data_IF_572809220556
#
_entry.id   IF_572809220556
#
_cell.length_a   1.000
_cell.length_b   1.000
_cell.length_c   1.000
_cell.angle_alpha   90.00
_cell.angle_beta   90.00
_cell.angle_gamma   90.00
#
_symmetry.space_group_name_H-M   'P 1'
#
loop_
_entity.id
_entity.type
_entity.pdbx_description
1 polymer ?
#
# COMPACT_ATOMS: atom_id res chain seq x y z
N UNK A 1 5.03 -63.27 51.86
CA UNK A 1 6.17 -62.55 51.06
C UNK A 1 5.76 -61.06 50.52
N UNK A 2 5.87 -59.78 51.04
CA UNK A 2 5.78 -58.53 50.68
C UNK A 2 6.63 -57.74 50.91
N UNK A 3 7.00 -57.20 49.47
CA UNK A 3 8.63 -56.32 49.68
C UNK A 3 7.88 -54.66 49.94
N UNK A 4 8.93 -53.96 49.93
CA UNK A 4 8.97 -52.57 50.98
C UNK A 4 8.93 -51.37 49.99
N UNK A 5 8.05 -50.60 50.87
CA UNK A 5 7.35 -49.00 50.76
C UNK A 5 8.89 -48.53 50.39
N UNK A 6 9.40 -48.32 49.21
CA UNK A 6 10.63 -47.07 49.11
C UNK A 6 11.16 -46.77 47.98
N UNK A 7 10.28 -46.18 47.09
CA UNK A 7 10.45 -45.72 45.98
C UNK A 7 9.32 -44.56 45.25
N UNK A 8 8.39 -44.43 46.09
CA UNK A 8 7.46 -43.58 45.52
C UNK A 8 7.80 -41.74 46.60
N UNK A 9 8.91 -41.24 47.55
CA UNK A 9 9.02 -40.13 47.62
C UNK A 9 9.85 -39.02 46.81
N UNK A 10 10.81 -40.00 46.35
CA UNK A 10 11.83 -39.14 45.13
C UNK A 10 11.14 -38.63 43.37
N UNK A 11 10.07 -38.94 43.42
CA UNK A 11 9.21 -37.87 42.11
C UNK A 11 7.91 -36.86 42.82
N UNK A 12 7.97 -37.06 43.95
CA UNK A 12 7.29 -35.28 44.38
C UNK A 12 8.05 -34.36 44.24
N UNK A 13 9.44 -34.08 44.47
CA UNK A 13 10.56 -32.92 44.69
C UNK A 13 10.40 -32.57 43.23
N UNK A 14 10.53 -33.00 42.03
CA UNK A 14 10.60 -32.80 40.68
C UNK A 14 9.81 -31.97 39.93
N UNK A 15 8.54 -32.55 40.38
CA UNK A 15 7.47 -32.10 40.06
C UNK A 15 7.02 -30.48 40.58
N UNK A 16 7.38 -30.05 41.91
CA UNK A 16 7.13 -29.06 42.16
C UNK A 16 7.97 -27.54 41.56
N UNK A 17 9.15 -28.28 41.14
CA UNK A 17 10.39 -26.94 40.39
C UNK A 17 10.13 -26.82 39.20
N UNK A 18 9.09 -27.75 38.22
CA UNK A 18 9.01 -27.07 36.95
C UNK A 18 7.30 -26.87 36.90
N UNK A 19 7.24 -26.26 38.04
CA UNK A 19 5.96 -25.32 37.71
C UNK A 19 5.68 -23.85 38.34
N UNK A 20 7.17 -23.24 38.65
CA UNK A 20 7.11 -22.57 39.69
C UNK A 20 7.94 -21.32 38.74
N UNK A 21 8.66 -21.69 37.46
CA UNK A 21 9.11 -20.38 36.20
C UNK A 21 7.58 -19.91 35.56
N UNK A 22 6.52 -20.91 34.96
CA UNK A 22 5.59 -20.90 34.17
C UNK A 22 4.66 -19.53 34.34
N UNK A 23 4.41 -19.85 35.93
CA UNK A 23 2.99 -18.77 36.46
C UNK A 23 4.07 -17.49 37.10
N UNK A 24 5.06 -17.14 37.16
CA UNK A 24 5.83 -16.41 37.06
C UNK A 24 5.86 -15.33 36.53
N UNK A 25 6.30 -15.99 34.93
CA UNK A 25 5.89 -15.28 33.66
C UNK A 25 4.59 -15.01 32.94
N UNK A 26 3.41 -16.15 33.53
CA UNK A 26 1.91 -15.59 33.25
C UNK A 26 1.51 -14.33 34.21
N UNK A 27 2.25 -13.96 35.53
CA UNK A 27 2.10 -12.95 36.35
C UNK A 27 2.60 -12.07 35.82
N UNK A 28 3.80 -11.71 35.37
CA UNK A 28 4.62 -10.48 35.12
C UNK A 28 3.77 -9.83 33.37
N UNK A 29 3.32 -11.29 32.79
CA UNK A 29 2.40 -10.54 31.73
C UNK A 29 1.13 -10.07 31.89
N UNK A 30 0.38 -10.64 32.86
CA UNK A 30 -1.09 -9.69 33.11
C UNK A 30 -0.79 -8.59 33.87
N UNK A 31 0.43 -8.66 34.74
CA UNK A 31 0.76 -7.08 35.56
C UNK A 31 1.49 -5.75 34.72
N UNK A 32 2.05 -5.93 33.00
CA UNK A 32 1.88 -5.87 32.04
C UNK A 32 0.99 -4.69 31.37
N UNK A 33 0.61 -3.62 32.64
CA UNK A 33 -1.01 -2.92 32.28
C UNK A 33 -0.69 -2.90 30.45
N UNK A 34 -1.48 -2.58 29.71
CA UNK A 34 -1.48 -2.70 27.82
C UNK A 34 -0.06 -1.62 27.75
N UNK A 35 0.89 -2.27 27.16
CA UNK A 35 2.36 -1.49 26.84
C UNK A 35 1.46 -0.69 26.31
N UNK A 36 1.74 0.84 26.04
CA UNK A 36 1.30 1.61 25.10
C UNK A 36 2.47 1.28 24.03
N UNK A 37 1.94 -0.11 23.45
CA UNK A 37 2.92 0.21 22.06
C UNK A 37 2.43 1.88 21.53
N UNK A 38 3.28 2.74 21.65
CA UNK A 38 3.01 3.80 20.55
C UNK A 38 2.08 3.61 19.77
N UNK A 39 0.95 4.19 19.71
CA UNK A 39 -0.09 3.27 18.49
C UNK A 39 0.14 3.40 17.17
N UNK A 40 0.23 2.65 16.59
CA UNK A 40 0.65 2.82 15.22
C UNK A 40 -0.47 4.07 14.54
N UNK A 41 -0.36 5.11 14.48
CA UNK A 41 -1.47 6.22 14.39
C UNK A 41 -2.30 5.47 13.47
N UNK A 42 -3.40 5.53 13.54
CA UNK A 42 -5.00 5.39 12.79
C UNK A 42 -4.31 5.67 11.13
N UNK A 43 -4.14 5.34 10.24
CA UNK A 43 -3.78 6.19 9.35
C UNK A 43 -4.69 6.65 8.58
N UNK A 44 -4.35 8.20 8.34
CA UNK A 44 -5.27 9.35 8.06
C UNK A 44 -6.09 8.78 6.77
N UNK A 45 -7.20 8.72 7.41
CA UNK A 45 -8.61 8.73 5.82
C UNK A 45 -8.21 9.02 4.67
N UNK A 46 -8.50 8.58 3.65
CA UNK A 46 -8.33 9.23 2.32
C UNK A 46 -9.46 10.01 1.89
N UNK A 47 -9.07 10.93 1.39
CA UNK A 47 -9.77 12.15 1.18
C UNK A 47 -10.26 12.07 -0.32
N UNK A 48 -11.63 11.65 -0.51
CA UNK A 48 -12.18 11.77 -2.06
C UNK A 48 -12.46 12.69 -2.75
N UNK A 49 -11.78 13.37 -3.78
CA UNK A 49 -13.05 14.07 -5.24
C UNK A 49 -14.52 13.35 -5.37
N UNK A 50 -14.45 12.03 -5.03
CA UNK A 50 -15.87 11.72 -5.34
C UNK A 50 -15.56 9.93 -4.43
N UNK A 51 -16.19 10.18 -3.29
CA UNK A 51 -15.96 8.85 -2.21
C UNK A 51 -16.91 8.29 -2.76
N UNK A 52 -16.78 6.80 -2.62
CA UNK A 52 -18.11 5.73 -2.80
C UNK A 52 -19.21 5.88 -1.44
N UNK A 53 -20.18 5.55 -2.23
CA UNK A 53 -21.60 5.59 -0.99
C UNK A 53 -21.17 5.30 0.49
N UNK A 54 -20.08 4.17 1.17
CA UNK A 54 -19.88 3.98 2.00
C UNK A 54 -19.33 4.77 2.92
N UNK A 55 -18.20 5.86 2.35
CA UNK A 55 -16.96 6.49 2.83
C UNK A 55 -17.68 7.96 2.90
N UNK A 56 -19.06 8.74 1.96
CA UNK A 56 -19.26 9.89 1.59
C UNK A 56 -19.76 10.48 2.57
N UNK A 57 -20.05 9.86 3.83
CA UNK A 57 -21.04 10.86 4.95
C UNK A 57 -19.28 11.53 5.81
N UNK A 58 -18.13 10.67 5.94
CA UNK A 58 -17.22 10.84 6.40
C UNK A 58 -15.78 11.45 5.51
N UNK A 59 -16.19 11.63 4.59
CA UNK A 59 -15.37 12.57 3.70
C UNK A 59 -15.17 14.00 3.55
N UNK A 60 -13.39 14.20 3.54
CA UNK A 60 -12.62 15.54 3.39
C UNK A 60 -12.58 15.35 1.80
N UNK A 61 -12.61 16.85 1.65
CA UNK A 61 -12.21 17.03 0.23
C UNK A 61 -10.47 17.33 0.69
N UNK A 62 -10.03 16.81 -0.65
CA UNK A 62 -8.39 16.41 -0.79
C UNK A 62 -8.55 18.01 -0.88
N UNK A 63 -7.23 18.44 -0.19
CA UNK A 63 -6.18 19.25 -0.33
C UNK A 63 -5.68 19.73 -1.57
N UNK A 64 -5.09 21.10 -2.08
CA UNK A 64 -4.19 21.51 -2.68
C UNK A 64 -2.70 21.42 -2.00
N UNK A 65 -2.10 21.72 -2.81
CA UNK A 65 -0.89 21.80 -2.53
C UNK A 65 0.24 22.86 -3.43
N UNK A 66 1.32 23.95 -2.84
CA UNK A 66 1.90 24.74 -3.91
C UNK A 66 3.38 24.76 -3.24
N UNK A 67 4.57 25.37 -4.24
CA UNK A 67 5.62 25.91 -3.51
C UNK A 67 6.21 26.28 -4.66
N UNK A 68 7.43 27.09 -4.85
CA UNK A 68 8.49 27.81 -5.23
C UNK A 68 9.77 27.09 -5.34
N UNK A 69 10.25 26.45 -6.20
CA UNK A 69 12.03 26.17 -6.42
C UNK A 69 12.54 27.35 -6.75
N UNK A 70 13.69 27.68 -6.53
CA UNK A 70 14.22 28.88 -6.78
C UNK A 70 15.52 28.22 -7.81
N UNK A 71 15.94 29.16 -8.86
CA UNK A 71 17.31 29.06 -9.77
C UNK A 71 18.49 29.82 -8.89
N UNK A 72 19.23 28.83 -8.66
CA UNK A 72 20.68 28.83 -8.46
C UNK A 72 21.79 28.52 -9.27
N UNK A 73 22.42 29.37 -9.81
CA UNK A 73 23.48 29.04 -10.58
C UNK A 73 23.58 29.01 -11.68
N UNK A 74 22.01 28.92 -12.23
CA UNK A 74 21.72 28.93 -13.68
C UNK A 74 20.96 27.53 -14.07
N UNK A 75 20.64 26.66 -12.27
CA UNK A 75 19.94 25.51 -12.19
C UNK A 75 18.71 25.49 -11.12
N UNK A 76 17.54 24.89 -11.54
CA UNK A 76 16.60 24.46 -10.46
C UNK A 76 16.98 23.64 -9.40
N UNK A 77 16.66 24.15 -8.32
CA UNK A 77 17.26 23.76 -7.06
C UNK A 77 16.22 22.38 -6.38
N UNK A 78 16.81 20.95 -5.86
CA UNK A 78 15.99 20.01 -6.13
C UNK A 78 14.90 20.91 -4.68
N UNK A 79 13.64 19.54 -4.45
CA UNK A 79 12.62 20.04 -3.75
C UNK A 79 11.49 19.06 -3.64
N UNK A 80 10.68 19.05 -3.17
CA UNK A 80 9.42 18.28 -2.65
C UNK A 80 8.31 19.51 -2.89
N UNK A 81 7.26 19.18 -3.60
CA UNK A 81 6.05 19.84 -3.42
C UNK A 81 4.95 18.86 -2.76
N UNK A 82 3.94 19.01 -1.80
CA UNK A 82 2.84 17.97 -1.15
C UNK A 82 1.64 19.08 -1.17
N UNK A 83 0.82 17.64 -1.73
CA UNK A 83 -0.79 18.55 -1.14
C UNK A 83 -0.45 18.43 0.52
N UNK A 84 -1.60 19.12 1.32
CA UNK A 84 -1.77 19.21 2.47
C UNK A 84 -1.93 18.30 3.53
N UNK A 85 -2.85 17.45 2.83
CA UNK A 85 -3.38 16.32 3.03
C UNK A 85 -2.17 15.10 2.87
N UNK A 86 -1.34 15.24 2.23
CA UNK A 86 0.35 14.33 2.22
C UNK A 86 -0.74 12.99 1.15
N UNK A 87 -1.30 13.32 0.20
CA UNK A 87 -2.13 12.66 -1.08
C UNK A 87 -1.39 12.55 -2.11
N UNK A 88 -0.71 13.70 -2.65
CA UNK A 88 0.53 13.48 -3.70
C UNK A 88 1.63 14.58 -2.96
N UNK A 89 2.59 13.53 -3.54
CA UNK A 89 4.13 14.13 -3.74
C UNK A 89 5.10 14.56 -5.03
N UNK A 90 5.32 15.81 -5.10
CA UNK A 90 6.03 15.67 -6.14
C UNK A 90 7.53 15.90 -5.95
N UNK A 91 8.23 15.33 -5.96
CA UNK A 91 10.02 15.14 -6.09
C UNK A 91 10.61 15.73 -6.86
N UNK A 92 11.48 16.75 -6.62
CA UNK A 92 12.08 17.24 -8.09
C UNK A 92 13.90 17.20 -8.14
N UNK A 93 14.77 16.69 -8.96
CA UNK A 93 15.48 16.37 -8.63
C UNK A 93 16.07 17.79 -9.03
N UNK A 94 17.86 17.90 -8.34
CA UNK A 94 18.05 19.04 -9.01
C UNK A 94 18.34 19.60 -10.58
N UNK A 95 18.01 20.62 -10.98
CA UNK A 95 17.99 20.74 -12.20
C UNK A 95 16.79 20.32 -13.15
N UNK A 96 15.18 20.24 -12.32
CA UNK A 96 14.10 19.68 -12.89
C UNK A 96 13.54 20.22 -13.93
N UNK A 97 13.62 21.98 -13.54
CA UNK A 97 13.12 23.04 -14.80
C UNK A 97 14.46 23.30 -15.58
N UNK A 98 13.97 23.73 -17.15
CA UNK A 98 15.16 24.50 -17.66
C UNK A 98 14.95 25.90 -16.98
N UNK A 99 16.35 26.25 -17.02
CA UNK A 99 16.64 27.81 -16.65
C UNK A 99 16.07 29.07 -18.21
N UNK A 100 15.07 30.01 -17.74
CA UNK A 100 14.86 30.72 -18.18
C UNK A 100 15.27 32.09 -18.00
N UNK A 101 15.66 33.26 -18.98
CA UNK A 101 15.98 34.35 -19.02
C UNK A 101 14.70 35.24 -18.40
N UNK A 102 15.58 35.91 -17.22
CA UNK A 102 14.89 36.85 -16.24
C UNK A 102 13.96 35.85 -15.29
N UNK A 103 13.81 34.56 -15.60
CA UNK A 103 13.04 34.03 -14.54
C UNK A 103 13.96 33.77 -13.08
N UNK A 104 13.28 33.59 -11.96
CA UNK A 104 13.89 33.72 -10.24
C UNK A 104 13.48 32.15 -9.88
N UNK A 105 12.91 31.40 -10.90
CA UNK A 105 12.55 30.29 -10.12
C UNK A 105 11.26 29.58 -10.65
N UNK A 106 10.74 28.58 -10.35
CA UNK A 106 9.16 27.65 -10.76
C UNK A 106 8.00 27.81 -9.59
N UNK A 107 6.68 28.42 -9.78
CA UNK A 107 5.94 28.17 -9.04
C UNK A 107 5.20 27.21 -8.88
N UNK A 108 5.16 25.87 -8.30
CA UNK A 108 4.34 24.57 -8.96
C UNK A 108 3.12 24.75 -7.85
N UNK A 109 2.25 23.71 -8.57
CA UNK A 109 0.79 23.84 -8.05
C UNK A 109 0.34 22.45 -7.91
N UNK A 110 -0.22 21.70 -7.03
CA UNK A 110 -1.08 20.23 -7.20
C UNK A 110 -2.21 21.05 -6.69
N UNK A 111 -3.10 20.25 -7.83
CA UNK A 111 -4.72 20.70 -7.42
C UNK A 111 -6.06 19.11 -7.41
N UNK A 112 -6.45 19.15 -6.60
CA UNK A 112 -7.23 17.73 -7.08
C UNK A 112 -8.44 18.22 -8.10
N UNK A 113 -8.60 17.45 -9.07
CA UNK A 113 -9.62 17.76 -10.32
C UNK A 113 -10.54 17.25 -10.55
N UNK A 114 -11.37 18.31 -10.37
CA UNK A 114 -13.09 18.28 -9.72
C UNK A 114 -13.60 18.51 -11.32
N UNK A 115 -14.70 17.97 -11.54
CA UNK A 115 -15.12 16.55 -11.41
C UNK A 115 -14.16 15.56 -11.52
N UNK A 116 -14.25 14.42 -10.90
CA UNK A 116 -13.51 13.17 -11.35
C UNK A 116 -13.37 13.13 -12.62
N UNK A 117 -12.06 12.83 -13.27
CA UNK A 117 -12.14 12.82 -14.58
C UNK A 117 -13.04 11.55 -15.05
N UNK A 118 -13.85 10.87 -15.82
CA UNK A 118 -14.84 9.88 -16.39
C UNK A 118 -13.03 9.21 -16.98
N UNK A 119 -12.85 7.76 -16.79
CA UNK A 119 -12.06 7.10 -17.33
C UNK A 119 -12.34 6.73 -18.72
N UNK A 120 -11.24 6.36 -19.58
CA UNK A 120 -12.01 5.35 -20.42
C UNK A 120 -12.38 4.09 -20.53
N UNK A 121 -12.78 3.13 -21.48
CA UNK A 121 -13.63 1.68 -21.18
C UNK A 121 -12.43 0.80 -20.85
N UNK A 122 -12.36 -0.06 -19.97
CA UNK A 122 -11.56 -0.99 -19.63
C UNK A 122 -10.32 0.02 -18.90
N UNK A 123 -10.78 1.14 -18.17
CA UNK A 123 -9.82 1.84 -17.37
C UNK A 123 -10.47 1.88 -15.65
N UNK A 124 -9.63 1.96 -14.64
CA UNK A 124 -10.30 2.03 -13.40
C UNK A 124 -9.77 3.10 -12.56
N UNK A 125 -9.94 4.18 -12.12
CA UNK A 125 -9.33 4.64 -11.23
C UNK A 125 -9.37 4.02 -10.27
N UNK A 126 -8.26 4.30 -9.17
CA UNK A 126 -7.57 4.00 -7.97
C UNK A 126 -7.37 4.53 -6.73
N UNK A 127 -8.07 6.41 -7.26
CA UNK A 127 -7.45 7.39 -6.44
C UNK A 127 -8.46 8.58 -7.32
N UNK A 128 -7.67 9.87 -6.64
CA UNK A 128 -8.19 10.99 -7.07
C UNK A 128 -7.17 11.27 -8.47
N UNK A 129 -7.69 11.84 -9.36
CA UNK A 129 -7.08 12.32 -9.92
C UNK A 129 -6.23 14.28 -9.99
N UNK A 130 -5.24 14.53 -10.11
CA UNK A 130 -4.45 15.60 -9.65
C UNK A 130 -4.07 16.19 -11.26
N UNK A 131 -4.31 17.69 -10.90
CA UNK A 131 -3.40 18.92 -11.65
C UNK A 131 -1.84 18.99 -11.02
N UNK A 132 -1.27 18.86 -12.27
CA UNK A 132 0.44 19.59 -11.34
C UNK A 132 0.38 20.08 -13.04
N UNK A 133 0.89 22.15 -12.39
CA UNK A 133 0.98 22.93 -12.70
C UNK A 133 2.43 23.11 -12.70
N UNK A 134 3.12 24.10 -13.38
CA UNK A 134 4.47 24.58 -13.28
C UNK A 134 4.59 25.70 -14.13
N UNK A 135 4.94 26.99 -13.39
CA UNK A 135 4.61 27.96 -14.27
C UNK A 135 6.18 28.99 -13.83
N UNK A 136 7.07 29.82 -14.53
CA UNK A 136 8.07 30.41 -14.35
C UNK A 136 7.46 31.87 -13.61
N UNK A 137 8.62 32.48 -12.17
CA UNK A 137 8.38 33.21 -11.86
C UNK A 137 9.48 34.67 -12.79
N UNK A 138 9.31 35.82 -12.83
CA UNK A 138 7.88 36.11 -12.75
C UNK A 138 6.88 35.97 -13.99
N UNK A 139 7.35 35.31 -15.10
CA UNK A 139 6.72 35.90 -16.05
C UNK A 139 5.48 34.95 -16.08
N UNK A 140 5.25 33.94 -14.90
CA UNK A 140 4.25 33.02 -15.44
C UNK A 140 3.91 32.14 -16.63
N UNK A 141 4.71 32.20 -17.37
CA UNK A 141 4.77 31.40 -18.62
C UNK A 141 5.09 29.15 -18.05
N UNK A 142 4.25 28.90 -18.61
CA UNK A 142 4.60 27.11 -18.62
C UNK A 142 6.03 27.58 -18.28
N UNK A 143 6.46 26.29 -17.37
CA UNK A 143 7.83 25.86 -17.21
C UNK A 143 8.07 24.84 -18.17
N UNK A 144 9.03 24.05 -18.41
CA UNK A 144 9.76 23.10 -18.96
C UNK A 144 10.67 22.15 -18.09
N UNK A 145 9.70 21.25 -17.95
CA UNK A 145 10.49 20.01 -16.82
C UNK A 145 11.42 19.28 -17.85
N UNK A 146 13.11 19.59 -17.33
CA UNK A 146 14.15 19.26 -18.02
C UNK A 146 14.08 17.72 -17.87
N UNK A 147 14.29 17.79 -16.56
CA UNK A 147 14.88 16.27 -15.72
C UNK A 147 13.20 15.70 -15.28
N UNK A 148 13.13 14.55 -15.73
CA UNK A 148 12.19 13.59 -15.20
C UNK A 148 12.17 13.81 -13.60
N UNK A 149 10.78 14.37 -12.99
CA UNK A 149 10.66 14.29 -11.64
C UNK A 149 9.77 13.03 -11.15
N UNK A 150 9.82 12.66 -9.70
CA UNK A 150 9.08 11.49 -9.90
C UNK A 150 7.85 12.39 -8.84
N UNK A 151 6.55 11.60 -9.53
CA UNK A 151 5.27 12.04 -8.81
C UNK A 151 5.15 10.26 -7.71
N UNK A 152 4.61 10.44 -6.74
CA UNK A 152 3.98 9.55 -5.58
C UNK A 152 2.68 10.15 -5.25
N UNK A 153 1.94 9.32 -5.27
CA UNK A 153 0.65 9.25 -5.44
C UNK A 153 -0.61 8.14 -4.10
N UNK A 154 -0.73 8.35 -2.88
CA UNK A 154 -1.46 7.82 -2.19
C UNK A 154 -2.77 7.70 -2.83
N UNK A 155 -2.96 5.81 -2.53
CA UNK A 155 -4.19 5.28 -3.01
C UNK A 155 -5.14 4.87 -1.80
N UNK A 156 -6.39 5.19 -2.21
CA UNK A 156 -7.24 4.52 -0.71
C UNK A 156 -6.81 2.87 -0.27
N UNK A 157 -7.25 2.73 1.24
CA UNK A 157 -6.83 1.06 1.43
C UNK A 157 -7.92 0.29 0.61
N UNK A 158 -7.85 -1.03 0.48
CA UNK A 158 -8.03 -1.82 -0.54
C UNK A 158 -8.00 -1.70 -1.84
N UNK A 159 -7.40 -0.74 -2.70
CA UNK A 159 -7.08 -0.56 -4.12
C UNK A 159 -5.68 -1.12 -4.71
N UNK A 160 -5.29 -0.97 -5.45
CA UNK A 160 -4.56 -1.99 -6.26
C UNK A 160 -4.20 -0.88 -7.68
N UNK A 161 -3.13 0.02 -7.38
CA UNK A 161 -3.17 0.44 -8.93
C UNK A 161 -1.87 -0.38 -9.57
N UNK A 162 -1.97 0.15 -10.52
CA UNK A 162 -0.79 -0.89 -10.95
C UNK A 162 -0.10 0.39 -12.11
N UNK A 163 -0.72 1.70 -11.92
CA UNK A 163 0.28 2.44 -13.25
C UNK A 163 -0.23 3.74 -12.64
N UNK A 164 0.12 4.61 -12.57
CA UNK A 164 -0.17 6.06 -12.88
C UNK A 164 -0.65 6.38 -14.36
N UNK A 165 -1.78 6.84 -14.84
CA UNK A 165 -2.14 7.23 -15.73
C UNK A 165 -1.77 9.00 -16.10
N UNK A 166 -1.26 9.23 -17.13
CA UNK A 166 -1.36 11.05 -17.69
C UNK A 166 -2.92 11.00 -18.54
N UNK A 167 -3.26 12.17 -17.91
CA UNK A 167 -4.90 12.37 -18.37
C UNK A 167 -4.79 13.26 -19.73
N UNK A 168 -4.69 12.80 -20.77
CA UNK A 168 -4.60 13.68 -22.09
C UNK A 168 -6.03 13.74 -23.05
N UNK A 169 -6.45 15.27 -22.37
CA UNK A 169 -8.30 14.91 -23.07
C UNK A 169 -9.17 13.92 -22.60
N UNK A 170 -9.61 12.80 -23.58
CA UNK A 170 -9.94 11.68 -23.39
C UNK A 170 -9.79 10.54 -23.27
N UNK A 171 -7.94 10.37 -23.28
CA UNK A 171 -6.88 9.90 -23.38
C UNK A 171 -6.62 9.55 -21.80
N UNK A 172 -5.75 8.37 -21.96
CA UNK A 172 -5.43 7.72 -20.36
C UNK A 172 -4.26 7.26 -21.00
N UNK A 173 -2.58 7.73 -20.70
CA UNK A 173 -1.32 7.51 -21.05
C UNK A 173 -1.01 6.37 -19.49
N UNK A 174 -0.68 5.35 -19.69
CA UNK A 174 0.00 4.82 -18.45
C UNK A 174 1.91 5.02 -18.63
N UNK A 175 2.07 5.56 -16.95
CA UNK A 175 3.43 5.91 -17.32
C UNK A 175 3.76 4.82 -16.50
N UNK A 176 3.45 4.03 -16.27
CA UNK A 176 4.15 2.68 -15.30
C UNK A 176 3.81 3.08 -13.76
N UNK A 177 4.45 1.77 -12.87
CA UNK A 177 4.51 2.89 -11.64
C UNK A 177 5.10 1.54 -10.60
N UNK A 178 5.81 2.40 -9.16
CA UNK A 178 6.36 0.92 -8.58
C UNK A 178 5.35 1.11 -7.54
N UNK A 179 4.73 0.00 -6.98
CA UNK A 179 3.86 0.57 -5.72
C UNK A 179 4.51 -0.12 -3.91
N UNK A 180 4.13 0.77 -3.42
CA UNK A 180 4.27 0.34 -1.75
C UNK A 180 3.32 0.24 -1.09
N UNK A 181 3.09 -1.18 -0.95
CA UNK A 181 1.51 -1.62 -0.43
C UNK A 181 1.55 -1.47 1.07
N UNK A 182 2.52 -0.90 1.77
CA UNK A 182 3.30 -0.61 3.27
C UNK A 182 2.72 0.99 3.52
N UNK A 183 2.97 1.96 2.64
CA UNK A 183 2.84 3.11 2.39
C UNK A 183 1.58 3.19 1.76
N UNK A 184 0.57 2.70 1.09
CA UNK A 184 -0.46 2.89 0.01
C UNK A 184 -0.25 4.13 -0.90
N UNK A 185 1.04 4.53 -1.39
CA UNK A 185 1.29 4.35 -2.57
C UNK A 185 1.84 4.36 -3.67
N UNK A 186 1.44 5.08 -4.37
CA UNK A 186 2.23 4.21 -6.39
C UNK A 186 3.49 5.47 -6.62
N UNK A 187 4.89 5.10 -6.82
CA UNK A 187 4.93 6.65 -7.76
C UNK A 187 5.79 6.08 -9.18
N UNK A 188 5.70 6.95 -9.79
CA UNK A 188 6.03 7.32 -11.32
C UNK A 188 6.88 8.08 -11.79
N UNK A 189 7.99 8.49 -12.54
CA UNK A 189 8.96 9.58 -13.20
C UNK A 189 7.92 9.83 -14.50
N UNK A 190 7.33 11.74 -14.22
CA UNK A 190 7.10 12.00 -15.10
C UNK A 190 8.02 13.04 -15.67
N UNK A 191 7.62 13.14 -17.26
CA UNK A 191 8.88 14.37 -17.61
C UNK A 191 7.92 15.25 -18.30
N UNK A 192 6.93 15.58 -17.85
CA UNK A 192 6.15 17.11 -18.40
C UNK A 192 5.15 16.74 -16.89
N UNK A 193 4.42 17.95 -17.02
CA UNK A 193 3.35 18.83 -15.85
C UNK A 193 2.00 17.87 -16.40
N UNK A 194 0.70 17.99 -15.60
CA UNK A 194 -0.35 17.83 -16.43
C UNK A 194 -1.00 16.77 -15.22
N UNK A 195 -2.15 16.30 -15.80
CA UNK A 195 -2.55 15.66 -15.45
C UNK A 195 -2.85 13.86 -14.72
N UNK A 196 -2.50 13.45 -13.86
CA UNK A 196 -2.23 12.57 -13.44
C UNK A 196 -3.32 11.77 -12.43
N UNK A 197 -3.65 10.21 -12.65
CA UNK A 197 -4.45 9.33 -11.82
C UNK A 197 -3.61 8.33 -11.37
N UNK A 198 -3.72 7.83 -10.21
CA UNK A 198 -3.65 5.86 -10.00
C UNK A 198 -4.54 5.23 -10.81
N UNK A 199 -4.55 3.86 -10.67
CA UNK A 199 -5.48 3.20 -11.68
C UNK A 199 -5.03 1.99 -11.78
N UNK A 200 -5.55 1.09 -12.86
CA UNK A 200 -5.47 -0.72 -13.20
C UNK A 200 -6.27 -0.83 -14.39
N UNK A 201 -5.83 -1.37 -15.30
CA UNK A 201 -6.68 -1.92 -16.27
C UNK A 201 -7.93 -2.57 -15.56
N UNK A 202 -9.02 -2.93 -16.16
CA UNK A 202 -10.06 -3.35 -15.54
C UNK A 202 -10.01 -4.49 -16.47
N UNK A 203 -10.56 -5.85 -16.23
CA UNK A 203 -10.57 -6.64 -16.82
C UNK A 203 -11.60 -6.70 -18.46
N UNK A 204 -10.92 -6.51 -19.34
CA UNK A 204 -11.60 -6.19 -20.57
C UNK A 204 -12.65 -7.94 -20.86
N UNK A 205 -13.74 -7.29 -20.43
CA UNK A 205 -15.06 -8.48 -20.13
C UNK A 205 -14.83 -9.23 -20.35
N UNK A 206 -14.22 -10.53 -19.63
CA UNK A 206 -13.98 -11.47 -19.84
C UNK A 206 -15.07 -12.21 -18.31
N UNK A 207 -16.68 -12.34 -19.03
CA UNK A 207 -17.46 -13.09 -18.37
C UNK A 207 -16.52 -13.83 -17.24
N UNK A 208 -16.91 -13.53 -15.67
CA UNK A 208 -16.09 -14.32 -14.93
C UNK A 208 -17.08 -15.61 -15.29
N UNK A 209 -15.91 -17.22 -15.75
CA UNK A 209 -16.62 -18.25 -15.29
C UNK A 209 -16.19 -18.51 -14.06
N UNK A 210 -17.23 -18.34 -13.15
CA UNK A 210 -17.58 -18.75 -11.79
C UNK A 210 -17.06 -20.50 -11.95
N UNK A 211 -16.10 -21.30 -11.50
CA UNK A 211 -16.00 -22.54 -11.38
C UNK A 211 -16.05 -22.57 -10.09
N UNK A 212 -16.83 -23.17 -9.43
CA UNK A 212 -17.04 -23.31 -7.76
C UNK A 212 -15.61 -23.52 -7.06
N UNK A 213 -15.25 -23.25 -6.01
CA UNK A 213 -14.09 -23.47 -5.32
C UNK A 213 -13.90 -24.85 -5.06
N UNK A 214 -14.83 -25.57 -4.73
CA UNK A 214 -15.19 -26.73 -3.85
C UNK A 214 -14.57 -28.26 -4.39
N UNK A 215 -14.45 -28.24 -6.55
CA UNK A 215 -13.47 -29.32 -7.00
C UNK A 215 -12.37 -29.87 -6.73
N UNK A 216 -11.02 -28.70 -6.75
CA UNK A 216 -10.04 -29.15 -6.15
C UNK A 216 -9.68 -29.72 -4.57
N UNK A 217 -10.57 -29.00 -3.87
CA UNK A 217 -10.24 -29.14 -2.46
C UNK A 217 -10.74 -30.82 -2.17
N UNK A 218 -11.94 -31.06 -2.86
CA UNK A 218 -12.10 -32.45 -2.66
C UNK A 218 -11.46 -33.80 -3.23
N UNK A 219 -10.81 -33.21 -4.24
CA UNK A 219 -9.71 -34.37 -4.56
C UNK A 219 -8.65 -34.16 -4.15
N UNK A 220 -8.19 -32.86 -3.31
CA UNK A 220 -7.03 -32.72 -2.39
C UNK A 220 -7.82 -34.09 -0.98
N UNK A 221 -8.47 -33.63 -0.41
CA UNK A 221 -9.38 -34.25 0.42
C UNK A 221 -9.02 -36.49 0.53
N UNK A 222 -9.67 -36.05 -0.96
CA UNK A 222 -10.05 -37.76 -1.35
C UNK A 222 -8.80 -38.86 -1.29
N UNK A 223 -7.61 -37.70 -1.98
CA UNK A 223 -6.18 -38.23 -1.91
C UNK A 223 -5.38 -38.38 -0.76
N UNK A 224 -5.91 -37.60 0.38
CA UNK A 224 -4.59 -37.78 1.44
C UNK A 224 -5.59 -38.59 2.48
N UNK A 225 -6.88 -38.83 2.18
CA UNK A 225 -8.01 -40.30 2.92
C UNK A 225 -7.18 -41.54 2.62
N UNK A 226 -7.15 -41.74 1.39
CA UNK A 226 -6.55 -42.47 0.47
C UNK A 226 -5.40 -43.08 1.22
N UNK A 227 -4.22 -42.06 1.22
CA UNK A 227 -3.05 -42.20 1.55
C UNK A 227 -2.77 -43.16 3.14
N UNK A 228 -3.53 -42.17 3.82
CA UNK A 228 -3.36 -42.62 5.30
C UNK A 228 -4.26 -43.76 5.36
N UNK A 229 -5.32 -44.29 4.71
CA UNK A 229 -5.66 -45.57 5.12
C UNK A 229 -5.02 -47.21 4.47
N UNK A 230 -3.83 -46.95 3.56
CA UNK A 230 -3.19 -47.49 2.80
C UNK A 230 -1.92 -47.57 4.01
N UNK A 231 -1.50 -46.69 4.85
CA UNK A 231 -0.61 -46.59 5.43
C UNK A 231 -0.79 -47.56 6.58
N UNK A 232 -2.19 -47.49 7.26
CA UNK A 232 -2.66 -47.91 8.58
C UNK A 232 -3.04 -49.77 7.96
N UNK A 233 -3.44 -49.58 6.80
CA UNK A 233 -3.13 -51.04 6.04
C UNK A 233 -1.78 -52.26 6.38
N UNK A 234 -0.45 -51.01 5.82
CA UNK A 234 0.42 -51.81 5.70
C UNK A 234 1.69 -51.71 7.04
N UNK A 235 0.74 -50.91 7.97
CA UNK A 235 1.34 -50.70 9.55
C UNK A 235 0.83 -52.25 10.44
N UNK A 236 -0.58 -52.27 10.10
CA UNK A 236 -1.01 -53.72 10.33
C UNK A 236 -0.44 -54.97 9.68
N UNK A 237 -0.33 -55.20 8.20
CA UNK A 237 0.18 -56.28 7.69
C UNK A 237 2.38 -56.52 8.16
N UNK A 238 2.58 -55.59 8.58
CA UNK A 238 3.95 -55.90 8.76
C UNK A 238 3.62 -56.14 10.22
N UNK A 239 2.97 -55.89 11.48
CA UNK A 239 3.25 -56.36 12.80
C UNK A 239 2.20 -58.20 12.59
N UNK A 240 1.81 -58.44 11.65
CA UNK A 240 1.15 -59.95 11.51
C UNK A 240 2.58 -61.01 11.05
N UNK A 241 3.21 -60.72 11.09
CA UNK A 241 4.22 -61.77 10.84
C UNK A 241 5.66 -61.85 11.23
#
# INVERSE_FOLDING_TARGET
MQLPRHRRRSAIWLVCRALTVPIGAALTLAAAGPARADGIATPEPYHWVSPPPGQAAGNQAPASGSGTVAFTGGQAEPGSIFTDDGQVTFSLPQGAFAPATGQTGVRIAITPVRPQPAPPAGYVPDGNAYSITATYEPSAAPAILLTPALLDMRYPPGHRPESIYRIDGSGWTSLGGSVQTLLQTIDARISQTGRFVAGHQGAAGTSASSGPPGLLFVIALALVSAGVLLLIAGVRFRRGR
#
